data_IF_107922931290
#
_entry.id   IF_107922931290
#
_cell.length_a   1.000
_cell.length_b   1.000
_cell.length_c   1.000
_cell.angle_alpha   90.00
_cell.angle_beta   90.00
_cell.angle_gamma   90.00
#
_symmetry.space_group_name_H-M   'P 1'
#
loop_
_entity.id
_entity.type
_entity.pdbx_description
1 polymer ?
#
# COMPACT_ATOMS: atom_id res chain seq x y z
N UNK A 1 -13.26 16.15 22.44
CA UNK A 1 -12.43 15.06 21.41
C UNK A 1 -12.33 13.59 22.09
N UNK A 2 -12.66 12.94 21.40
CA UNK A 2 -12.44 11.26 21.91
C UNK A 2 -11.37 11.00 22.34
N UNK A 3 -11.19 10.02 23.34
CA UNK A 3 -9.85 9.89 23.89
C UNK A 3 -8.80 8.95 23.07
N UNK A 4 -9.04 8.43 22.01
CA UNK A 4 -8.38 7.82 20.81
C UNK A 4 -7.54 8.91 20.30
N UNK A 5 -8.64 9.74 19.93
CA UNK A 5 -7.93 10.97 18.66
C UNK A 5 -6.82 11.79 19.51
N UNK A 6 -7.00 12.20 20.85
CA UNK A 6 -5.98 12.72 21.67
C UNK A 6 -4.79 12.03 21.86
N UNK A 7 -4.55 10.78 21.83
CA UNK A 7 -3.62 9.31 21.97
C UNK A 7 -2.99 9.49 21.15
N UNK A 8 -3.93 9.42 19.54
CA UNK A 8 -3.05 9.02 17.84
C UNK A 8 -2.40 10.37 17.60
N UNK A 9 -3.04 11.88 18.76
CA UNK A 9 -2.46 13.08 18.18
C UNK A 9 -1.00 13.24 19.08
N UNK A 10 -1.32 12.66 20.39
CA UNK A 10 -0.03 12.44 21.22
C UNK A 10 1.33 11.75 20.86
N UNK A 11 0.79 11.05 19.91
CA UNK A 11 1.75 9.67 19.18
C UNK A 11 1.86 10.74 18.63
N UNK A 12 1.59 10.79 17.41
CA UNK A 12 1.95 11.78 16.08
C UNK A 12 2.70 12.51 17.16
N UNK A 13 3.03 13.59 17.99
CA UNK A 13 3.69 14.47 17.58
C UNK A 13 5.27 14.08 18.38
N UNK A 14 5.02 12.63 18.71
CA UNK A 14 6.33 12.05 18.94
C UNK A 14 6.69 10.78 17.96
N UNK A 15 5.88 11.19 16.99
CA UNK A 15 6.31 10.03 15.94
C UNK A 15 7.63 10.01 15.26
N UNK A 16 7.98 8.80 15.01
CA UNK A 16 9.52 8.96 14.38
C UNK A 16 9.44 7.85 12.97
N UNK A 17 10.08 8.90 12.42
CA UNK A 17 9.85 8.36 10.82
C UNK A 17 10.89 7.35 10.36
N UNK A 18 10.67 6.59 9.82
CA UNK A 18 11.77 5.52 9.19
C UNK A 18 12.11 5.21 7.61
N UNK A 19 12.64 5.19 7.09
CA UNK A 19 13.14 5.33 5.72
C UNK A 19 13.29 3.67 5.37
N UNK A 20 12.11 2.90 4.50
CA UNK A 20 12.52 1.54 4.24
C UNK A 20 12.75 1.60 2.77
N UNK A 21 13.53 0.56 2.38
CA UNK A 21 14.04 0.64 1.34
C UNK A 21 12.88 -0.10 0.12
N UNK A 22 12.18 0.35 -0.31
CA UNK A 22 11.20 0.51 -0.72
C UNK A 22 10.24 1.68 -2.25
N UNK A 23 9.94 1.66 -2.95
CA UNK A 23 9.03 2.32 -3.69
C UNK A 23 8.00 2.03 -4.33
N UNK A 24 6.61 3.03 -3.75
CA UNK A 24 5.43 3.17 -3.68
C UNK A 24 5.10 3.12 -5.34
N UNK A 25 5.65 4.05 -5.71
CA UNK A 25 4.97 4.01 -7.27
C UNK A 25 5.93 3.03 -8.37
N UNK A 26 6.54 2.61 -8.21
CA UNK A 26 7.36 1.56 -8.94
C UNK A 26 6.52 0.60 -8.55
N UNK A 27 6.06 -0.15 -7.16
CA UNK A 27 5.30 -1.57 -7.51
C UNK A 27 3.80 -1.12 -7.74
N UNK A 28 3.12 0.25 -7.48
CA UNK A 28 1.90 0.66 -8.14
C UNK A 28 1.69 0.52 -9.42
N UNK A 29 2.65 0.70 -10.41
CA UNK A 29 3.04 1.01 -11.69
C UNK A 29 3.28 -0.91 -11.97
N UNK A 30 4.09 -1.43 -11.86
CA UNK A 30 4.42 -2.96 -11.89
C UNK A 30 3.45 -3.88 -11.45
N UNK A 31 2.54 -3.56 -10.35
CA UNK A 31 0.97 -4.74 -10.04
C UNK A 31 -0.09 -4.32 -10.83
N UNK A 32 -0.13 -2.78 -11.27
CA UNK A 32 -1.37 -2.49 -12.58
C UNK A 32 -0.88 -3.24 -13.48
N UNK A 33 0.19 -3.00 -14.08
CA UNK A 33 -0.13 -3.59 -15.65
C UNK A 33 0.49 -4.87 -16.34
N UNK A 34 1.98 -5.23 -15.88
CA UNK A 34 2.42 -6.32 -15.84
C UNK A 34 3.67 -6.96 -15.05
N UNK A 35 3.72 -8.18 -14.77
CA UNK A 35 4.66 -8.53 -13.77
C UNK A 35 6.10 -8.60 -13.95
N UNK A 36 6.34 -9.16 -15.56
CA UNK A 36 7.47 -9.59 -16.23
C UNK A 36 8.02 -8.60 -16.53
N UNK A 37 7.46 -7.42 -17.43
CA UNK A 37 7.74 -6.40 -17.89
C UNK A 37 9.04 -4.84 -16.81
N UNK A 38 9.98 -5.09 -17.40
CA UNK A 38 10.62 -4.24 -16.47
C UNK A 38 10.33 -2.91 -16.49
N UNK A 39 10.45 -1.90 -15.34
CA UNK A 39 9.82 -0.49 -15.38
C UNK A 39 10.34 0.46 -16.03
N UNK A 40 11.21 0.36 -17.31
CA UNK A 40 11.41 1.44 -17.60
C UNK A 40 10.97 1.06 -19.14
N UNK A 41 10.36 -0.23 -19.28
CA UNK A 41 9.32 -0.24 -20.06
C UNK A 41 7.59 -0.03 -20.30
N UNK A 42 7.24 -0.20 -18.41
CA UNK A 42 6.53 -0.22 -18.64
C UNK A 42 6.04 1.55 -18.42
N UNK A 43 7.16 2.28 -17.58
CA UNK A 43 6.69 4.18 -17.36
C UNK A 43 6.83 4.66 -18.90
N UNK A 44 7.71 4.12 -19.84
CA UNK A 44 7.69 4.47 -21.00
C UNK A 44 6.50 4.35 -21.74
N UNK A 45 5.79 3.13 -21.66
CA UNK A 45 4.57 2.79 -22.38
C UNK A 45 3.34 3.75 -21.73
N UNK A 46 3.62 4.19 -20.37
CA UNK A 46 2.68 4.77 -19.75
C UNK A 46 2.37 6.05 -20.48
N UNK A 47 3.74 6.74 -20.26
CA UNK A 47 4.11 7.97 -21.14
C UNK A 47 3.46 8.28 -22.11
N UNK A 48 3.82 7.40 -23.01
CA UNK A 48 3.50 7.68 -24.67
C UNK A 48 2.24 7.31 -24.97
N UNK A 49 1.25 6.22 -24.11
CA UNK A 49 -0.06 6.34 -23.96
C UNK A 49 -0.66 7.57 -23.87
N UNK A 50 -0.54 7.85 -22.39
CA UNK A 50 -1.16 9.31 -21.94
C UNK A 50 -0.94 10.57 -22.10
N UNK A 51 0.48 10.90 -23.16
CA UNK A 51 0.65 11.82 -23.60
C UNK A 51 0.70 12.17 -25.17
N UNK A 52 1.09 11.38 -25.81
CA UNK A 52 0.82 10.96 -27.07
C UNK A 52 -0.62 10.42 -27.67
N UNK A 53 -1.24 9.64 -27.62
CA UNK A 53 -2.05 8.99 -27.72
C UNK A 53 -3.27 8.99 -27.42
N UNK A 54 -3.36 9.52 -26.05
CA UNK A 54 -4.67 10.11 -25.05
C UNK A 54 -4.84 10.66 -24.03
N UNK A 55 -5.72 11.02 -22.96
CA UNK A 55 -5.70 11.79 -22.40
C UNK A 55 -5.96 11.06 -20.93
N UNK A 56 -5.65 10.17 -19.90
CA UNK A 56 -6.46 10.00 -18.79
C UNK A 56 -7.91 10.07 -18.38
N UNK A 57 -8.52 8.74 -18.76
CA UNK A 57 -10.34 9.18 -18.44
C UNK A 57 -10.37 8.88 -16.90
N UNK A 58 -9.78 8.23 -16.10
CA UNK A 58 -10.10 7.78 -14.94
C UNK A 58 -8.96 8.29 -14.17
N UNK A 59 -9.60 7.78 -12.64
CA UNK A 59 -8.39 8.46 -11.28
C UNK A 59 -7.08 7.55 -11.26
N UNK A 60 -7.91 6.44 -11.23
CA UNK A 60 -7.25 5.40 -11.36
C UNK A 60 -5.73 5.33 -12.37
N UNK A 61 -6.25 5.85 -13.74
CA UNK A 61 -5.08 6.03 -15.05
C UNK A 61 -4.69 7.54 -14.67
N UNK A 62 -5.23 8.13 -14.45
CA UNK A 62 -4.43 9.96 -13.68
C UNK A 62 -3.28 9.25 -12.35
N UNK A 63 -3.85 8.57 -11.20
CA UNK A 63 -2.43 7.92 -10.82
C UNK A 63 -1.55 6.99 -11.20
N UNK A 64 -1.54 6.09 -12.46
CA UNK A 64 -0.75 5.79 -13.02
C UNK A 64 0.44 6.74 -13.84
N UNK A 65 -0.11 7.68 -14.41
CA UNK A 65 0.27 8.39 -15.07
C UNK A 65 1.19 9.01 -13.53
N UNK A 66 0.77 9.51 -12.80
CA UNK A 66 1.37 10.68 -12.04
C UNK A 66 2.81 9.67 -11.26
N UNK A 67 2.26 8.53 -10.97
CA UNK A 67 3.30 7.20 -10.89
C UNK A 67 4.48 7.25 -11.78
N UNK A 68 3.93 7.15 -12.88
CA UNK A 68 5.07 6.91 -14.12
C UNK A 68 6.15 8.08 -14.21
N UNK A 69 5.47 9.56 -13.93
CA UNK A 69 6.38 10.70 -14.52
C UNK A 69 7.22 10.97 -12.80
N UNK A 70 7.10 10.18 -11.61
CA UNK A 70 7.96 10.62 -10.74
C UNK A 70 8.84 9.18 -10.78
N UNK A 71 8.62 8.22 -11.38
CA UNK A 71 9.30 7.33 -11.75
C UNK A 71 10.31 7.43 -12.85
N UNK A 72 9.99 8.04 -13.90
CA UNK A 72 10.37 8.20 -14.87
C UNK A 72 11.85 9.87 -14.41
N UNK A 73 11.51 10.34 -13.72
CA UNK A 73 12.13 11.45 -13.28
C UNK A 73 13.41 10.97 -12.41
N UNK A 74 13.23 9.76 -11.54
CA UNK A 74 14.14 9.23 -10.49
C UNK A 74 15.56 8.61 -11.30
N UNK A 75 14.36 7.61 -12.31
CA UNK A 75 15.08 6.75 -13.28
C UNK A 75 16.41 7.45 -14.43
N UNK A 76 15.86 8.72 -14.95
CA UNK A 76 16.54 9.53 -15.57
C UNK A 76 17.45 10.78 -14.48
N UNK A 77 17.36 10.76 -13.89
CA UNK A 77 18.54 11.18 -12.42
C UNK A 77 19.15 10.17 -12.00
N UNK A 78 19.36 9.13 -12.14
CA UNK A 78 20.31 7.94 -11.96
C UNK A 78 21.23 7.80 -13.37
N UNK A 79 20.53 7.67 -14.39
CA UNK A 79 20.98 8.00 -15.53
C UNK A 79 21.88 8.83 -15.71
N UNK A 80 21.71 9.89 -15.53
CA UNK A 80 22.84 10.66 -15.60
C UNK A 80 23.68 10.96 -14.58
N UNK A 81 23.34 10.41 -12.78
CA UNK A 81 24.67 10.84 -11.81
C UNK A 81 25.86 9.28 -12.21
N UNK A 82 25.12 8.43 -12.71
CA UNK A 82 25.84 7.17 -12.19
C UNK A 82 26.93 7.48 -13.61
N UNK A 83 26.92 8.07 -14.63
CA UNK A 83 27.66 8.67 -15.46
C UNK A 83 28.94 9.45 -15.10
N UNK A 84 28.95 10.15 -14.01
CA UNK A 84 30.36 11.14 -13.60
C UNK A 84 30.72 10.26 -12.18
N UNK A 85 29.55 9.77 -11.11
CA UNK A 85 29.76 8.68 -10.24
C UNK A 85 29.44 7.68 -9.84
N UNK A 86 30.04 6.63 -10.51
CA UNK A 86 30.28 5.36 -10.49
C UNK A 86 29.50 4.89 -8.98
N UNK A 87 29.88 5.16 -8.12
CA UNK A 87 29.17 5.23 -6.91
C UNK A 87 27.45 5.59 -6.20
N UNK A 88 27.18 6.41 -7.13
CA UNK A 88 26.15 6.68 -6.96
C UNK A 88 25.06 5.59 -6.76
N UNK A 89 23.92 5.55 -5.60
CA UNK A 89 23.73 4.66 -4.73
C UNK A 89 22.05 4.47 -6.49
N UNK A 90 21.83 2.62 -6.77
CA UNK A 90 20.92 2.54 -7.49
C UNK A 90 19.26 2.33 -7.28
N UNK A 91 18.36 3.52 -7.25
CA UNK A 91 17.15 3.28 -6.95
C UNK A 91 16.43 1.82 -6.84
N UNK A 92 15.80 1.80 -5.66
CA UNK A 92 14.56 0.42 -5.93
C UNK A 92 14.05 -0.23 -7.01
N UNK A 93 13.70 0.78 -7.33
CA UNK A 93 12.89 0.56 -8.89
C UNK A 93 13.79 0.75 -9.68
N UNK A 94 15.39 0.23 -9.87
CA UNK A 94 16.18 -0.29 -10.61
C UNK A 94 17.19 -1.58 -9.76
N UNK A 95 16.81 -1.23 -8.98
CA UNK A 95 17.48 -2.83 -8.09
C UNK A 95 16.43 -4.24 -8.06
N UNK A 96 14.98 -3.57 -8.28
CA UNK A 96 13.98 -4.41 -8.80
C UNK A 96 13.25 -4.34 -9.71
N UNK A 97 13.97 -4.49 -10.61
CA UNK A 97 12.95 -3.97 -11.67
C UNK A 97 11.55 -4.73 -12.61
N UNK A 98 11.02 -5.74 -12.12
CA UNK A 98 10.04 -6.47 -12.50
C UNK A 98 9.02 -6.44 -10.98
N UNK A 99 7.83 -7.01 -11.25
CA UNK A 99 7.11 -7.44 -9.85
C UNK A 99 7.74 -8.91 -9.36
N UNK A 100 8.23 -9.52 -10.32
CA UNK A 100 8.73 -10.84 -9.77
C UNK A 100 9.90 -10.65 -8.65
N UNK A 101 10.82 -9.62 -9.27
CA UNK A 101 12.21 -9.32 -8.10
C UNK A 101 11.67 -8.65 -7.15
N UNK A 102 10.39 -7.76 -6.92
CA UNK A 102 9.90 -7.08 -6.01
C UNK A 102 9.39 -8.39 -4.98
N UNK A 103 8.54 -9.33 -5.41
CA UNK A 103 8.10 -10.33 -5.17
C UNK A 103 8.88 -11.26 -4.26
N UNK A 104 10.41 -11.80 -5.06
CA UNK A 104 11.69 -12.64 -4.48
C UNK A 104 11.84 -11.50 -3.44
N UNK A 105 12.53 -10.43 -3.67
CA UNK A 105 12.97 -9.68 -2.46
C UNK A 105 11.87 -9.27 -1.60
N UNK A 106 10.52 -9.41 -1.35
CA UNK A 106 9.29 -9.60 -0.47
C UNK A 106 9.79 -10.70 0.36
N UNK A 107 10.07 -12.05 -0.28
CA UNK A 107 10.20 -13.64 0.55
C UNK A 107 11.22 -13.56 1.06
N UNK A 108 12.31 -12.57 0.54
CA UNK A 108 13.77 -12.85 1.27
C UNK A 108 13.75 -11.82 2.22
N UNK A 109 12.45 -10.80 2.58
CA UNK A 109 12.81 -10.15 4.12
C UNK A 109 11.67 -10.52 5.29
N UNK A 110 10.94 -11.86 4.21
CA UNK A 110 10.14 -11.83 5.37
C UNK A 110 10.74 -12.40 6.70
N UNK A 111 11.49 -13.33 6.70
CA UNK A 111 12.46 -13.79 7.82
C UNK A 111 13.27 -12.71 8.69
N UNK A 112 13.30 -11.36 8.05
CA UNK A 112 13.92 -10.52 8.44
C UNK A 112 13.44 -8.88 8.85
N UNK A 113 12.01 -9.47 9.13
CA UNK A 113 10.79 -8.16 9.60
C UNK A 113 11.45 -7.95 11.29
N UNK A 114 11.43 -6.88 11.27
CA UNK A 114 11.76 -6.50 12.90
C UNK A 114 10.62 -5.89 13.49
N UNK A 115 10.38 -5.96 14.84
CA UNK A 115 9.39 -5.27 15.49
C UNK A 115 9.34 -4.22 15.82
N UNK A 116 8.58 -3.43 15.74
CA UNK A 116 8.56 -2.03 15.29
C UNK A 116 8.36 -1.91 17.18
N UNK A 117 8.49 -0.44 17.64
CA UNK A 117 8.71 0.12 19.02
C UNK A 117 7.59 -0.12 19.12
N UNK A 118 7.49 -0.26 20.59
CA UNK A 118 6.01 -0.67 21.04
C UNK A 118 5.28 0.73 22.12
N UNK A 119 6.62 1.57 22.27
CA UNK A 119 6.13 3.05 22.99
C UNK A 119 5.64 4.26 22.26
N UNK A 120 6.19 4.12 20.41
CA UNK A 120 6.33 4.99 19.62
C UNK A 120 5.31 4.37 18.21
N UNK A 121 4.78 5.89 17.63
CA UNK A 121 3.98 5.75 16.46
C UNK A 121 5.65 5.78 15.43
N UNK A 122 5.29 4.32 14.60
CA UNK A 122 6.44 4.40 13.31
C UNK A 122 5.83 4.71 12.57
N UNK A 123 6.12 6.07 11.41
CA UNK A 123 6.04 6.25 10.03
C UNK A 123 6.62 5.92 9.06
N UNK A 124 6.46 4.42 8.53
CA UNK A 124 7.28 4.23 7.71
C UNK A 124 7.38 5.11 5.78
N UNK A 125 7.82 5.26 5.59
CA UNK A 125 8.38 6.07 4.16
C UNK A 125 9.25 5.37 3.27
N UNK A 126 8.91 5.41 1.85
CA UNK A 126 9.23 4.73 0.96
C UNK A 126 10.37 5.90 0.69
N UNK A 127 11.47 5.26 -0.56
CA UNK A 127 12.23 6.41 -1.61
C UNK A 127 11.88 7.47 -1.94
N UNK A 128 10.63 8.32 -1.46
CA UNK A 128 10.23 9.22 -2.05
C UNK A 128 9.52 9.99 -1.31
N UNK A 129 9.87 9.87 0.07
CA UNK A 129 8.90 10.31 1.75
C UNK A 129 7.47 9.94 1.63
N UNK A 130 7.24 8.84 0.99
CA UNK A 130 5.86 8.75 0.73
C UNK A 130 5.59 8.09 2.09
N UNK A 131 4.09 8.18 3.22
CA UNK A 131 3.84 6.96 3.81
C UNK A 131 3.70 5.58 2.96
N UNK A 132 4.14 4.78 3.86
CA UNK A 132 3.60 3.58 3.03
C UNK A 132 3.03 2.81 4.17
N UNK A 133 3.31 2.99 5.56
CA UNK A 133 2.97 2.23 6.60
C UNK A 133 2.90 2.80 8.14
N UNK A 134 2.32 2.38 9.00
CA UNK A 134 2.46 3.20 10.53
C UNK A 134 2.25 2.32 11.15
N UNK A 135 3.17 2.28 11.92
CA UNK A 135 3.04 1.52 13.19
C UNK A 135 2.36 2.20 14.35
N UNK A 136 1.72 1.67 15.30
CA UNK A 136 1.44 2.26 16.89
C UNK A 136 1.49 1.02 17.48
N UNK A 137 2.04 1.30 18.74
CA UNK A 137 2.43 1.07 20.15
C UNK A 137 0.71 0.29 20.22
N UNK A 138 0.67 -0.25 21.44
CA UNK A 138 -0.60 -1.22 21.76
C UNK A 138 -1.28 -0.23 22.18
N UNK A 139 -2.58 -0.41 21.83
CA UNK A 139 -3.91 0.46 23.13
C UNK A 139 -3.89 0.66 24.04
N UNK A 140 -3.71 1.60 25.09
CA UNK A 140 -3.76 1.40 26.27
C UNK A 140 -4.99 1.18 26.69
N UNK A 141 -4.90 -0.15 27.56
CA UNK A 141 -5.99 -1.07 28.10
C UNK A 141 -6.61 0.06 29.28
N UNK A 142 -7.96 0.06 29.55
CA UNK A 142 -8.89 0.84 30.22
C UNK A 142 -8.96 -0.10 31.65
N UNK A 143 -8.83 0.31 32.47
CA UNK A 143 -8.71 -0.38 33.52
C UNK A 143 -10.22 -0.38 34.49
N UNK A 144 -10.62 -0.55 33.33
CA UNK A 144 -12.51 -1.05 33.56
C UNK A 144 -12.63 -2.36 32.86
N UNK A 145 -13.97 -2.71 33.49
CA UNK A 145 -14.81 -4.05 32.63
C UNK A 145 -15.18 -2.70 31.34
N UNK A 146 -14.85 -3.46 30.30
CA UNK A 146 -15.33 -3.08 28.73
C UNK A 146 -16.59 -3.41 28.46
N UNK A 147 -17.41 -2.69 28.46
CA UNK A 147 -18.91 -2.72 27.69
C UNK A 147 -18.67 -3.45 26.22
N UNK A 148 -17.62 -3.11 25.42
CA UNK A 148 -17.11 -3.51 24.07
C UNK A 148 -15.84 -4.42 24.27
N UNK A 149 -16.35 -5.44 22.92
CA UNK A 149 -14.55 -6.12 22.76
C UNK A 149 -14.31 -5.05 22.15
N UNK A 150 -12.52 -5.29 22.63
CA UNK A 150 -11.52 -4.19 22.14
C UNK A 150 -11.16 -4.38 20.66
N UNK A 151 -10.73 -3.32 20.43
CA UNK A 151 -10.37 -2.93 18.97
C UNK A 151 -8.92 -3.92 18.26
N UNK A 152 -8.61 -4.55 19.06
CA UNK A 152 -7.43 -5.67 18.54
C UNK A 152 -8.07 -6.78 18.47
N UNK A 153 -8.89 -7.13 20.03
CA UNK A 153 -10.05 -8.90 19.65
C UNK A 153 -10.45 -8.87 18.21
N UNK A 154 -11.18 -7.75 17.81
CA UNK A 154 -12.16 -7.51 16.60
C UNK A 154 -11.48 -7.77 15.82
N UNK A 155 -10.38 -6.81 15.40
CA UNK A 155 -9.51 -7.05 14.42
C UNK A 155 -8.99 -7.97 14.04
N UNK A 156 -8.48 -8.75 15.03
CA UNK A 156 -7.86 -10.24 15.21
C UNK A 156 -9.12 -11.41 14.77
N UNK A 157 -10.20 -10.98 15.11
CA UNK A 157 -11.77 -11.99 15.04
C UNK A 157 -12.06 -11.30 13.17
N UNK A 158 -11.89 -10.49 12.74
CA UNK A 158 -12.00 -9.76 11.39
C UNK A 158 -11.26 -10.69 10.69
N UNK A 159 -9.99 -10.82 10.68
CA UNK A 159 -8.54 -11.42 10.31
C UNK A 159 -8.64 -12.54 9.67
N UNK A 160 -8.80 -13.27 11.35
CA UNK A 160 -9.73 -14.67 10.84
C UNK A 160 -10.17 -14.91 10.18
N UNK A 161 -11.53 -14.42 9.80
CA UNK A 161 -12.64 -14.30 9.01
C UNK A 161 -12.37 -14.10 7.89
N UNK A 162 -11.52 -13.22 7.38
CA UNK A 162 -11.28 -12.93 5.64
C UNK A 162 -10.36 -13.93 5.58
N UNK A 163 -9.55 -14.34 6.72
CA UNK A 163 -8.31 -15.60 6.11
C UNK A 163 -9.10 -16.95 6.26
N UNK A 164 -10.08 -17.46 7.20
CA UNK A 164 -10.74 -18.79 6.69
C UNK A 164 -12.19 -18.46 5.63
N UNK A 165 -12.64 -17.26 5.53
CA UNK A 165 -13.23 -16.96 3.79
C UNK A 165 -12.70 -16.46 2.89
N UNK A 166 -11.56 -16.59 1.86
CA UNK A 166 -11.04 -15.66 0.85
C UNK A 166 -11.99 -15.43 -0.17
N UNK A 167 -12.05 -14.24 -0.05
CA UNK A 167 -13.37 -13.44 -0.97
C UNK A 167 -12.81 -13.74 -2.29
N UNK A 168 -11.24 -14.45 -2.62
CA UNK A 168 -10.87 -14.99 -4.03
C UNK A 168 -10.74 -16.45 -4.08
N UNK A 169 -11.87 -17.44 -4.44
CA UNK A 169 -11.90 -18.70 -4.89
C UNK A 169 -10.85 -18.76 -6.15
N UNK A 170 -9.69 -18.85 -6.50
CA UNK A 170 -9.03 -19.36 -7.88
C UNK A 170 -9.62 -20.52 -7.78
N UNK A 171 -9.97 -21.06 -8.85
CA UNK A 171 -10.24 -22.14 -9.31
C UNK A 171 -9.30 -23.28 -10.07
N UNK A 172 -8.38 -23.67 -9.57
CA UNK A 172 -6.90 -23.78 -9.97
C UNK A 172 -6.87 -25.45 -10.74
N UNK A 173 -8.42 -26.22 -10.92
CA UNK A 173 -8.62 -27.33 -11.79
C UNK A 173 -8.38 -26.86 -13.44
N UNK A 174 -8.14 -25.80 -13.56
CA UNK A 174 -8.53 -25.24 -15.17
C UNK A 174 -7.68 -23.83 -15.72
N UNK A 175 -6.93 -24.34 -16.87
CA UNK A 175 -5.83 -23.24 -17.14
C UNK A 175 -6.92 -22.46 -18.47
N UNK A 176 -7.08 -21.13 -18.63
CA UNK A 176 -6.46 -20.11 -17.28
C UNK A 176 -7.37 -20.01 -16.38
N UNK A 177 -6.97 -19.82 -15.19
CA UNK A 177 -7.94 -19.63 -14.05
C UNK A 177 -8.85 -18.52 -14.06
N UNK A 178 -9.71 -18.79 -13.50
CA UNK A 178 -10.98 -17.78 -13.49
C UNK A 178 -11.58 -17.67 -12.04
N UNK A 179 -12.16 -16.59 -11.66
CA UNK A 179 -12.81 -16.00 -10.35
C UNK A 179 -13.86 -16.75 -10.07
N UNK A 180 -13.66 -17.81 -9.44
CA UNK A 180 -15.53 -17.77 -8.71
C UNK A 180 -16.56 -17.11 -7.93
N UNK A 181 -16.52 -15.87 -7.68
CA UNK A 181 -17.57 -15.38 -7.01
C UNK A 181 -17.91 -14.06 -7.87
N UNK A 182 -19.21 -13.83 -8.27
CA UNK A 182 -19.55 -12.73 -8.89
C UNK A 182 -19.23 -11.56 -8.28
N UNK A 183 -18.48 -10.74 -8.95
CA UNK A 183 -17.81 -9.05 -8.38
C UNK A 183 -19.46 -8.80 -8.64
N UNK A 184 -19.89 -8.14 -7.15
CA UNK A 184 -20.53 -7.42 -7.42
C UNK A 184 -20.42 -6.08 -8.28
N UNK A 185 -20.98 -6.03 -9.16
CA UNK A 185 -21.17 -4.98 -10.17
C UNK A 185 -21.28 -3.32 -9.25
N UNK A 186 -20.34 -2.38 -8.73
CA UNK A 186 -19.91 -1.32 -8.38
C UNK A 186 -18.55 -1.33 -7.48
N UNK A 187 -18.56 0.36 -6.99
CA UNK A 187 -17.61 1.02 -6.33
C UNK A 187 -17.83 0.21 -5.21
N UNK A 188 -16.56 -0.38 -4.93
CA UNK A 188 -16.69 -0.82 -3.15
C UNK A 188 -18.00 0.21 -2.20
N UNK A 189 -18.92 -0.25 -2.10
CA UNK A 189 -19.81 0.01 -0.68
C UNK A 189 -19.35 -0.06 0.42
N UNK A 190 -19.30 0.56 1.25
CA UNK A 190 -19.34 0.53 2.62
C UNK A 190 -20.47 0.07 3.24
N UNK A 191 -20.35 -1.42 3.88
CA UNK A 191 -21.87 -1.73 4.68
C UNK A 191 -22.54 -0.60 5.34
N UNK A 192 -21.71 0.52 5.38
CA UNK A 192 -22.09 1.19 6.51
C UNK A 192 -21.92 2.32 5.70
N UNK A 193 -23.01 3.34 4.71
CA UNK A 193 -22.23 4.44 4.02
C UNK A 193 -22.85 6.10 4.74
N UNK A 194 -21.53 6.45 4.66
CA UNK A 194 -21.68 7.60 5.70
C UNK A 194 -23.15 8.21 4.45
N UNK A 195 -24.27 9.13 5.70
CA UNK A 195 -24.73 10.11 5.16
C UNK A 195 -25.35 10.75 6.06
N UNK A 196 -25.62 12.12 5.91
CA UNK A 196 -26.15 13.53 6.58
C UNK A 196 -26.89 13.72 7.66
N UNK A 197 -27.27 11.99 7.83
CA UNK A 197 -28.57 11.50 9.65
C UNK A 197 -27.02 10.38 9.98
N UNK A 198 -26.26 9.31 9.49
CA UNK A 198 -25.51 8.91 10.17
C UNK A 198 -24.37 9.11 10.73
N UNK A 199 -23.38 9.96 9.92
CA UNK A 199 -22.81 10.96 10.28
C UNK A 199 -21.23 9.84 11.08
N UNK A 200 -21.62 8.67 10.53
CA UNK A 200 -20.80 7.20 10.82
C UNK A 200 -21.12 6.81 12.50
N UNK A 201 -22.55 7.33 13.01
CA UNK A 201 -22.65 7.28 14.31
C UNK A 201 -23.48 5.75 14.60
N UNK A 202 -23.93 5.36 13.85
CA UNK A 202 -24.95 4.36 13.86
C UNK A 202 -24.30 3.60 13.35
N UNK A 203 -24.38 2.22 14.15
CA UNK A 203 -24.62 0.72 13.23
C UNK A 203 -25.55 -0.30 14.01
N UNK A 204 -26.42 -0.44 13.52
CA UNK A 204 -27.86 -1.23 13.37
C UNK A 204 -27.38 -2.84 13.51
N UNK A 205 -27.67 -3.91 14.01
CA UNK A 205 -27.02 -4.81 14.39
C UNK A 205 -28.46 -5.68 13.75
#
# INVERSE_FOLDING_TARGET
MRQTNRWLQDLHNTSVEQVVDFDLFAVFIMQEMDDELHIRKLVNMLIVTFFDTGKPQTTRQNQLVQAALVVRKKIEKYDLEIKTNPSYPKPYCLRYPTLQDVRARSAHLESRCMVLDDEQMVILLDENWICVGIGLPPFPTSQGNPVHISHETRALECLRDMVAKPVCKLDVGQLPPFFVAQTLEGSPQTPFPLDDKNKGNFRTW
#
